data_IF_363496963994
#
_entry.id   IF_363496963994
#
_cell.length_a   1.000
_cell.length_b   1.000
_cell.length_c   1.000
_cell.angle_alpha   90.00
_cell.angle_beta   90.00
_cell.angle_gamma   90.00
#
_symmetry.space_group_name_H-M   'P 1'
#
loop_
_entity.id
_entity.type
_entity.pdbx_description
1 polymer ?
#
# COMPACT_ATOMS: atom_id res chain seq x y z
N UNK A 1 -38.19 64.62 -50.51
CA UNK A 1 -38.67 64.10 -49.14
C UNK A 1 -38.58 63.05 -48.42
N UNK A 2 -37.16 62.62 -48.62
CA UNK A 2 -36.98 60.57 -48.24
C UNK A 2 -35.79 60.42 -47.45
N UNK A 3 -35.55 61.26 -46.93
CA UNK A 3 -34.64 60.55 -45.61
C UNK A 3 -35.08 60.64 -44.36
N UNK A 4 -36.14 60.70 -43.91
CA UNK A 4 -36.80 60.68 -42.33
C UNK A 4 -36.71 59.11 -42.21
N UNK A 5 -37.49 58.50 -42.94
CA UNK A 5 -38.07 57.04 -42.70
C UNK A 5 -36.92 56.13 -42.49
N UNK A 6 -35.72 55.93 -43.58
CA UNK A 6 -34.57 55.05 -43.46
C UNK A 6 -34.03 55.07 -41.90
N UNK A 7 -33.97 56.13 -41.23
CA UNK A 7 -33.18 56.16 -40.22
C UNK A 7 -34.15 55.84 -38.89
N UNK A 8 -35.22 55.67 -38.75
CA UNK A 8 -36.35 54.50 -37.88
C UNK A 8 -36.15 53.20 -37.65
N UNK A 9 -36.32 52.57 -39.73
CA UNK A 9 -36.41 51.25 -39.59
C UNK A 9 -34.73 50.44 -39.41
N UNK A 10 -33.51 51.77 -40.28
CA UNK A 10 -32.13 51.27 -39.54
C UNK A 10 -32.21 50.96 -37.52
N UNK A 11 -33.40 52.01 -37.01
CA UNK A 11 -32.89 51.99 -35.39
C UNK A 11 -33.52 50.72 -34.97
N UNK A 12 -34.79 50.42 -35.43
CA UNK A 12 -35.74 49.08 -35.11
C UNK A 12 -34.96 48.09 -35.29
N UNK A 13 -34.45 47.64 -36.80
CA UNK A 13 -33.57 46.85 -37.10
C UNK A 13 -32.36 46.40 -36.26
N UNK A 14 -31.68 47.55 -36.00
CA UNK A 14 -30.19 47.44 -34.98
C UNK A 14 -30.81 47.38 -33.61
N UNK A 15 -32.15 47.59 -33.27
CA UNK A 15 -32.90 47.52 -31.43
C UNK A 15 -33.57 45.38 -31.72
N UNK A 16 -33.57 45.22 -32.93
CA UNK A 16 -33.84 43.95 -33.05
C UNK A 16 -32.43 42.78 -33.33
N UNK A 17 -31.64 43.15 -34.07
CA UNK A 17 -30.52 42.44 -34.13
C UNK A 17 -29.32 41.99 -33.52
N UNK A 18 -29.61 43.40 -32.19
CA UNK A 18 -28.14 43.27 -31.32
C UNK A 18 -28.57 42.12 -30.40
N UNK A 19 -29.91 42.41 -29.86
CA UNK A 19 -30.09 41.13 -28.86
C UNK A 19 -29.92 39.97 -29.21
N UNK A 20 -30.14 40.09 -30.40
CA UNK A 20 -30.60 38.19 -30.79
C UNK A 20 -28.58 38.29 -30.92
N UNK A 21 -28.06 38.79 -31.65
CA UNK A 21 -26.74 39.13 -31.60
C UNK A 21 -25.91 38.58 -30.31
N UNK A 22 -25.78 38.98 -29.29
CA UNK A 22 -25.61 39.26 -28.09
C UNK A 22 -26.18 37.65 -27.31
N UNK A 23 -27.13 37.82 -27.63
CA UNK A 23 -28.04 36.15 -27.23
C UNK A 23 -27.24 35.37 -27.45
N UNK A 24 -26.85 34.93 -28.81
CA UNK A 24 -26.46 34.12 -29.90
C UNK A 24 -24.98 33.97 -28.96
N UNK A 25 -24.05 34.97 -28.99
CA UNK A 25 -23.05 35.03 -28.66
C UNK A 25 -22.43 34.66 -26.92
N UNK A 26 -24.21 34.89 -25.96
CA UNK A 26 -23.76 34.16 -25.11
C UNK A 26 -24.24 33.16 -24.25
N UNK A 27 -25.19 32.45 -25.41
CA UNK A 27 -25.33 31.17 -25.54
C UNK A 27 -24.17 30.26 -25.83
N UNK A 28 -23.20 30.99 -26.90
CA UNK A 28 -22.08 29.90 -27.32
C UNK A 28 -21.31 30.24 -26.40
N UNK A 29 -20.87 31.16 -25.72
CA UNK A 29 -20.02 31.12 -24.68
C UNK A 29 -20.29 30.26 -23.08
N UNK A 30 -21.64 30.58 -22.90
CA UNK A 30 -22.17 29.35 -22.09
C UNK A 30 -21.85 28.05 -22.40
N UNK A 31 -21.98 27.64 -23.44
CA UNK A 31 -22.06 26.41 -23.77
C UNK A 31 -20.59 25.80 -23.90
N UNK A 32 -19.92 26.49 -25.05
CA UNK A 32 -18.64 26.52 -25.07
C UNK A 32 -17.43 25.90 -23.27
N UNK A 33 -17.71 27.26 -22.38
CA UNK A 33 -17.86 27.38 -21.16
C UNK A 33 -17.94 25.65 -20.42
N UNK A 34 -19.79 25.94 -20.88
CA UNK A 34 -19.80 24.28 -20.05
C UNK A 34 -19.63 23.22 -20.56
N UNK A 35 -19.31 22.76 -21.66
CA UNK A 35 -18.23 21.72 -22.47
C UNK A 35 -16.97 21.15 -22.12
N UNK A 36 -15.87 22.57 -21.70
CA UNK A 36 -14.99 22.79 -21.42
C UNK A 36 -15.07 22.71 -19.65
N UNK A 37 -15.84 22.96 -18.89
CA UNK A 37 -15.76 22.69 -17.52
C UNK A 37 -16.40 21.09 -17.77
N UNK A 38 -17.34 20.33 -18.03
CA UNK A 38 -17.74 18.91 -18.00
C UNK A 38 -16.23 18.30 -18.60
N UNK A 39 -15.81 18.45 -19.55
CA UNK A 39 -14.58 17.89 -20.04
C UNK A 39 -13.60 17.69 -18.68
N UNK A 40 -12.87 18.97 -18.17
CA UNK A 40 -12.34 19.27 -17.37
C UNK A 40 -12.45 18.20 -15.78
N UNK A 41 -13.61 17.88 -15.79
CA UNK A 41 -14.34 17.33 -14.50
C UNK A 41 -14.16 15.56 -14.47
N UNK A 42 -14.18 15.60 -15.76
CA UNK A 42 -14.39 14.16 -16.66
C UNK A 42 -12.97 13.32 -16.66
N UNK A 43 -11.48 13.90 -17.39
CA UNK A 43 -10.50 14.59 -16.66
C UNK A 43 -10.16 14.32 -15.52
N UNK A 44 -9.92 14.56 -14.93
CA UNK A 44 -9.69 14.77 -13.11
C UNK A 44 -10.37 13.36 -12.29
N UNK A 45 -11.50 12.89 -12.87
CA UNK A 45 -11.54 11.63 -12.43
C UNK A 45 -11.06 10.50 -13.15
N UNK A 46 -11.00 10.16 -14.40
CA UNK A 46 -10.30 9.82 -15.55
C UNK A 46 -8.69 9.31 -14.92
N UNK A 47 -8.26 10.69 -15.22
CA UNK A 47 -6.95 11.24 -14.72
C UNK A 47 -5.93 10.73 -14.25
N UNK A 48 -6.70 11.38 -12.61
CA UNK A 48 -6.06 11.40 -11.52
C UNK A 48 -6.58 10.80 -10.52
N UNK A 49 -8.21 10.28 -10.31
CA UNK A 49 -8.97 9.64 -9.05
C UNK A 49 -8.99 8.38 -9.32
N UNK A 50 -9.34 7.83 -10.84
CA UNK A 50 -8.99 6.57 -10.94
C UNK A 50 -7.63 5.86 -10.82
N UNK A 51 -6.67 6.27 -11.36
CA UNK A 51 -5.15 5.91 -11.11
C UNK A 51 -4.62 5.77 -10.32
N UNK A 52 -4.97 6.42 -8.88
CA UNK A 52 -4.74 6.81 -7.45
C UNK A 52 -5.64 5.75 -6.75
N UNK A 53 -7.08 5.21 -6.95
CA UNK A 53 -7.67 4.31 -6.79
C UNK A 53 -6.89 2.99 -7.03
N UNK A 54 -6.23 3.03 -8.12
CA UNK A 54 -6.21 1.74 -8.19
C UNK A 54 -4.94 1.43 -7.51
N UNK A 55 -3.52 2.21 -7.80
CA UNK A 55 -2.51 2.33 -7.57
C UNK A 55 -2.76 1.84 -5.57
N UNK A 56 -4.07 2.60 -5.07
CA UNK A 56 -4.09 2.81 -3.63
C UNK A 56 -4.45 1.05 -3.62
N UNK A 57 -5.43 0.43 -4.23
CA UNK A 57 -5.93 -0.91 -4.18
C UNK A 57 -4.93 -1.71 -4.25
N UNK A 58 -4.11 -1.78 -5.12
CA UNK A 58 -2.66 -2.78 -5.18
C UNK A 58 -1.85 -2.60 -4.30
N UNK A 59 -1.42 -1.60 -3.41
CA UNK A 59 -0.44 -1.26 -2.84
C UNK A 59 -0.32 -1.97 -1.70
N UNK A 60 -1.61 -1.53 -1.30
CA UNK A 60 -2.15 -2.10 0.32
C UNK A 60 -3.00 -3.62 0.43
N UNK A 61 -2.78 -4.35 -1.10
CA UNK A 61 -3.42 -5.70 -1.05
C UNK A 61 -1.64 -6.21 -0.83
N UNK A 62 -0.51 -5.28 -1.31
CA UNK A 62 1.01 -5.84 -1.61
C UNK A 62 1.64 -5.72 -0.10
N UNK A 63 0.78 -4.60 0.35
CA UNK A 63 1.17 -4.51 1.94
C UNK A 63 0.77 -5.48 2.96
N UNK A 64 -0.70 -5.85 2.63
CA UNK A 64 -1.22 -7.14 3.56
C UNK A 64 -0.21 -8.20 3.27
N UNK A 65 -0.38 -8.92 2.25
CA UNK A 65 0.41 -10.00 1.39
C UNK A 65 1.53 -9.84 2.25
N UNK A 66 2.56 -8.92 2.87
CA UNK A 66 4.06 -8.54 3.30
C UNK A 66 3.65 -9.25 4.56
N UNK A 67 2.77 -8.24 5.23
CA UNK A 67 2.37 -8.90 6.97
C UNK A 67 1.96 -10.12 7.10
N UNK A 68 1.46 -11.32 6.12
CA UNK A 68 1.07 -12.24 6.15
C UNK A 68 1.92 -12.96 5.61
N UNK A 69 3.08 -13.14 4.61
CA UNK A 69 4.19 -13.66 4.57
C UNK A 69 5.29 -13.52 5.97
N UNK A 70 5.47 -12.66 6.26
CA UNK A 70 5.95 -12.47 7.53
C UNK A 70 5.75 -13.86 9.05
N UNK A 71 3.98 -13.62 8.94
CA UNK A 71 2.92 -14.40 9.81
C UNK A 71 3.38 -16.11 9.45
N UNK A 72 3.30 -16.02 8.12
CA UNK A 72 4.03 -17.81 7.36
C UNK A 72 5.22 -17.95 8.01
N UNK A 73 6.29 -17.15 7.82
CA UNK A 73 7.62 -17.20 8.00
C UNK A 73 8.01 -17.45 9.69
N UNK A 74 6.88 -17.03 10.39
CA UNK A 74 7.07 -17.40 11.81
C UNK A 74 6.62 -19.08 11.95
N UNK A 75 5.18 -18.88 11.17
CA UNK A 75 4.66 -20.85 11.42
C UNK A 75 5.90 -21.45 10.27
N UNK A 76 6.62 -21.14 9.28
CA UNK A 76 7.77 -22.18 9.34
C UNK A 76 8.72 -22.43 10.28
N UNK A 77 9.57 -20.90 10.54
CA UNK A 77 10.59 -21.31 11.81
C UNK A 77 9.70 -22.45 13.53
N UNK A 78 8.84 -22.01 13.34
CA UNK A 78 7.90 -23.04 14.65
C UNK A 78 7.00 -24.66 14.12
N UNK A 79 7.13 -24.54 12.96
CA UNK A 79 6.90 -26.22 12.20
C UNK A 79 8.27 -27.03 12.37
N UNK A 80 9.65 -25.69 11.66
CA UNK A 80 10.60 -26.34 11.68
C UNK A 80 11.25 -26.97 12.98
N UNK A 81 11.30 -26.02 14.09
CA UNK A 81 11.44 -26.61 15.51
C UNK A 81 10.71 -27.82 15.84
N UNK A 82 9.31 -27.62 15.63
CA UNK A 82 8.35 -29.10 15.93
C UNK A 82 8.74 -30.18 15.52
N UNK A 83 8.58 -30.22 14.09
CA UNK A 83 9.66 -31.31 13.22
C UNK A 83 11.01 -32.02 14.10
N UNK A 84 12.09 -30.85 14.04
CA UNK A 84 12.79 -31.41 15.11
C UNK A 84 13.01 -31.91 16.45
N UNK A 85 12.15 -31.61 16.91
CA UNK A 85 11.48 -32.05 18.04
C UNK A 85 11.00 -33.51 17.99
N UNK A 86 10.23 -33.60 16.71
CA UNK A 86 9.56 -34.81 16.32
C UNK A 86 10.11 -36.16 16.54
N UNK A 87 11.88 -35.62 15.12
CA UNK A 87 12.78 -36.49 14.83
C UNK A 87 13.62 -37.01 16.02
N UNK A 88 14.09 -35.69 16.76
CA UNK A 88 14.95 -35.89 17.95
C UNK A 88 14.35 -36.85 19.39
N UNK A 89 12.85 -37.01 19.44
CA UNK A 89 11.98 -37.92 20.56
C UNK A 89 11.40 -38.90 19.64
N UNK A 90 11.57 -39.71 18.80
CA UNK A 90 10.81 -40.52 17.91
C UNK A 90 11.65 -42.01 18.18
N UNK A 91 10.62 -43.07 18.15
CA UNK A 91 11.53 -44.34 17.55
C UNK A 91 11.81 -44.21 16.68
N UNK A 92 13.27 -44.46 16.44
CA UNK A 92 13.70 -44.99 14.78
C UNK A 92 12.95 -45.49 13.70
N UNK A 93 12.26 -46.59 14.60
CA UNK A 93 11.19 -47.36 13.50
C UNK A 93 9.90 -45.79 12.79
N UNK A 94 10.07 -45.44 13.04
CA UNK A 94 8.78 -44.33 12.58
C UNK A 94 9.70 -43.13 11.80
N UNK A 95 10.64 -43.32 11.41
CA UNK A 95 11.65 -42.43 10.63
C UNK A 95 11.90 -42.81 9.48
N UNK A 96 10.86 -43.36 9.16
CA UNK A 96 10.94 -44.20 7.48
C UNK A 96 11.81 -43.31 6.27
N UNK A 97 12.57 -44.30 5.66
CA UNK A 97 13.34 -43.35 4.14
C UNK A 97 12.83 -42.11 3.36
N UNK A 98 11.39 -42.55 3.52
CA UNK A 98 10.80 -41.43 2.86
C UNK A 98 10.48 -40.03 3.73
N UNK A 99 10.45 -40.39 5.31
CA UNK A 99 10.41 -39.87 5.92
C UNK A 99 11.32 -38.03 5.68
N UNK A 100 12.61 -38.34 5.03
CA UNK A 100 13.04 -36.98 4.61
C UNK A 100 12.66 -35.69 3.72
N UNK A 101 11.58 -35.97 3.00
CA UNK A 101 10.72 -35.28 2.25
C UNK A 101 10.24 -34.53 3.03
N UNK A 102 9.24 -34.70 3.91
CA UNK A 102 9.06 -33.63 5.34
C UNK A 102 9.82 -32.17 5.49
N UNK A 103 11.07 -32.29 5.83
CA UNK A 103 12.29 -31.81 6.30
C UNK A 103 12.42 -30.69 5.46
N UNK A 104 12.68 -31.73 4.52
CA UNK A 104 13.38 -30.82 2.55
C UNK A 104 12.19 -30.05 2.50
N UNK A 105 10.56 -30.74 2.36
CA UNK A 105 9.63 -29.59 2.11
C UNK A 105 9.51 -28.44 2.61
N UNK A 106 9.48 -28.62 4.37
CA UNK A 106 9.46 -27.31 5.16
C UNK A 106 10.42 -26.80 4.64
N UNK A 107 11.71 -26.69 4.70
CA UNK A 107 13.08 -25.80 3.85
C UNK A 107 12.67 -24.97 2.50
N UNK A 108 12.41 -26.03 1.65
CA UNK A 108 11.84 -25.47 0.76
C UNK A 108 10.69 -24.09 0.48
N UNK A 109 9.35 -24.30 1.48
CA UNK A 109 8.39 -23.80 1.46
C UNK A 109 9.34 -22.24 2.36
N UNK A 110 10.01 -22.58 3.48
CA UNK A 110 10.76 -21.73 3.92
C UNK A 110 11.13 -20.41 2.88
N UNK A 111 12.20 -21.24 2.15
CA UNK A 111 12.87 -20.52 1.44
C UNK A 111 12.37 -19.64 -0.29
N UNK A 112 10.95 -20.41 -0.21
CA UNK A 112 10.02 -19.54 -1.26
C UNK A 112 9.24 -18.37 -0.44
N UNK A 113 8.86 -18.30 0.66
CA UNK A 113 8.52 -17.49 1.71
C UNK A 113 9.30 -16.05 1.64
N UNK A 114 10.53 -16.70 2.40
CA UNK A 114 12.12 -16.06 2.01
C UNK A 114 12.13 -15.47 1.32
N UNK A 115 11.84 -15.56 0.15
CA UNK A 115 12.37 -14.97 -1.22
C UNK A 115 10.42 -13.88 -1.68
N UNK A 116 9.54 -14.13 -1.48
CA UNK A 116 8.47 -13.52 -1.35
C UNK A 116 8.54 -12.25 -0.64
N UNK A 117 8.86 -12.22 0.42
CA UNK A 117 9.01 -11.34 1.05
C UNK A 117 9.87 -10.22 1.16
N UNK A 118 11.08 -10.91 0.14
CA UNK A 118 11.99 -9.85 -0.29
C UNK A 118 11.28 -9.37 -1.62
N UNK A 119 11.02 -9.78 -2.89
CA UNK A 119 10.00 -9.39 -3.76
C UNK A 119 8.68 -8.36 -3.11
N UNK A 120 8.04 -8.76 -2.24
CA UNK A 120 6.89 -7.66 -1.31
C UNK A 120 7.36 -6.72 -1.11
N UNK A 121 8.34 -6.52 -0.27
CA UNK A 121 9.12 -5.44 0.41
C UNK A 121 9.58 -4.83 -0.88
N UNK A 122 9.90 -4.70 -1.81
CA UNK A 122 10.61 -4.15 -2.68
C UNK A 122 9.61 -3.64 -3.88
N UNK A 123 8.26 -4.42 -3.67
CA UNK A 123 7.22 -4.41 -4.41
C UNK A 123 6.57 -2.65 -3.89
N UNK A 124 6.23 -3.18 -2.15
CA UNK A 124 5.69 -2.35 -1.60
C UNK A 124 6.81 -1.02 -1.44
N UNK A 125 7.86 -0.76 -1.55
CA UNK A 125 8.55 0.41 -1.21
C UNK A 125 8.30 1.50 -2.81
N UNK A 126 8.53 0.86 -4.13
CA UNK A 126 7.70 1.41 -5.52
C UNK A 126 6.47 1.92 -5.22
N UNK A 127 5.83 0.61 -4.77
CA UNK A 127 4.17 0.94 -4.61
C UNK A 127 3.97 2.34 -4.02
N UNK A 128 4.21 2.30 -3.06
CA UNK A 128 4.15 3.37 -2.02
C UNK A 128 4.52 4.82 -2.32
N UNK A 129 5.68 5.06 -3.14
CA UNK A 129 6.03 5.96 -3.52
C UNK A 129 5.28 6.77 -4.63
N UNK A 130 4.42 5.58 -5.78
CA UNK A 130 3.64 5.81 -7.04
C UNK A 130 2.64 6.14 -6.61
N UNK A 131 2.15 6.04 -5.06
CA UNK A 131 0.56 6.43 -4.08
C UNK A 131 0.42 7.45 -4.08
N UNK A 132 1.77 8.02 -2.64
CA UNK A 132 1.80 9.05 -2.36
C UNK A 132 1.89 9.97 -3.25
N UNK A 133 2.82 9.94 -4.64
CA UNK A 133 2.73 11.02 -5.35
C UNK A 133 1.33 10.92 -6.24
N UNK A 134 0.53 10.08 -6.61
CA UNK A 134 -0.60 9.90 -6.64
C UNK A 134 -1.48 10.99 -6.33
N UNK A 135 -1.32 10.64 -4.82
CA UNK A 135 -1.96 11.70 -3.85
C UNK A 135 -2.11 12.54 -3.98
N UNK A 136 -0.53 13.39 -4.25
CA UNK A 136 -0.59 14.97 -4.21
C UNK A 136 -1.10 15.23 -5.71
N UNK A 137 -0.85 14.54 -6.55
CA UNK A 137 -1.29 14.78 -8.08
C UNK A 137 -3.05 15.24 -7.79
N UNK A 138 -3.87 14.56 -7.65
CA UNK A 138 -5.07 14.66 -7.19
C UNK A 138 -5.46 15.97 -6.05
N UNK A 139 -4.70 15.84 -5.19
CA UNK A 139 -4.71 17.23 -4.10
C UNK A 139 -3.80 18.76 -4.95
N UNK A 140 -3.40 18.54 -5.76
CA UNK A 140 -2.64 19.31 -6.59
C UNK A 140 -4.15 20.04 -7.77
N UNK A 141 -4.84 18.55 -8.19
CA UNK A 141 -5.70 19.34 -9.45
C UNK A 141 -6.92 19.15 -8.37
N UNK A 142 -7.40 19.00 -6.82
CA UNK A 142 -8.69 19.34 -6.92
C UNK A 142 -8.20 20.64 -5.70
N UNK A 143 -6.86 21.22 -5.91
CA UNK A 143 -6.77 23.02 -4.97
C UNK A 143 -7.15 22.13 -3.01
N UNK A 144 -6.19 20.84 -2.85
CA UNK A 144 -6.54 20.82 -1.76
C UNK A 144 -5.15 19.83 -0.97
N UNK A 145 -4.12 20.79 -1.47
CA UNK A 145 -2.91 20.56 -0.84
C UNK A 145 -2.14 20.96 0.38
N UNK A 146 -2.59 21.60 0.62
CA UNK A 146 -2.36 22.05 2.00
C UNK A 146 -2.82 20.96 3.15
N UNK A 147 -4.03 20.94 2.82
CA UNK A 147 -4.80 19.49 3.59
C UNK A 147 -4.40 17.90 3.59
N UNK A 148 -3.58 18.27 2.15
CA UNK A 148 -2.61 16.36 1.67
C UNK A 148 -1.67 16.52 2.50
N UNK A 149 -1.05 17.86 2.81
CA UNK A 149 0.68 17.84 3.14
C UNK A 149 0.23 17.56 5.29
N UNK A 150 -1.18 18.19 5.69
CA UNK A 150 -1.11 18.08 7.35
C UNK A 150 -1.24 16.66 7.15
N UNK A 151 -2.34 15.55 6.50
CA UNK A 151 -2.33 14.54 6.43
C UNK A 151 -0.77 13.81 6.50
N UNK A 152 -0.52 14.12 5.67
CA UNK A 152 0.86 13.65 5.01
C UNK A 152 2.02 13.54 6.85
N UNK A 153 1.79 14.94 6.79
CA UNK A 153 2.51 15.16 8.37
C UNK A 153 2.00 14.46 9.18
N UNK A 154 0.76 13.79 10.10
CA UNK A 154 -0.13 12.77 10.76
C UNK A 154 0.41 11.41 10.26
N UNK A 155 0.79 11.55 9.37
CA UNK A 155 0.70 9.83 8.81
C UNK A 155 2.49 9.40 9.63
N UNK A 156 3.42 10.43 9.06
CA UNK A 156 4.45 10.32 8.93
C UNK A 156 4.77 10.36 10.58
N UNK A 157 4.28 11.11 11.17
CA UNK A 157 4.51 10.84 12.54
C UNK A 157 4.01 9.41 13.62
N UNK A 158 2.41 9.01 12.88
CA UNK A 158 1.71 7.62 13.08
C UNK A 158 2.80 6.93 12.92
N UNK A 159 3.39 6.58 11.69
CA UNK A 159 4.59 5.28 10.95
C UNK A 159 6.32 5.36 11.78
N UNK A 160 6.35 6.37 12.68
CA UNK A 160 7.57 6.72 12.79
C UNK A 160 7.73 5.51 14.16
N UNK A 161 6.89 4.97 14.97
CA UNK A 161 7.28 4.51 16.01
C UNK A 161 6.79 3.16 15.68
N UNK A 162 6.34 2.60 14.32
CA UNK A 162 6.41 1.31 13.65
C UNK A 162 7.58 0.88 13.27
N UNK A 163 7.73 1.57 12.46
CA UNK A 163 9.38 1.65 11.89
C UNK A 163 10.51 2.08 12.57
N UNK A 164 10.22 2.47 13.63
CA UNK A 164 11.20 2.27 14.51
C UNK A 164 11.84 1.08 15.39
N UNK A 165 10.42 0.63 15.88
CA UNK A 165 10.25 -0.91 16.39
C UNK A 165 11.24 -1.96 15.37
N UNK A 166 10.36 -1.62 14.22
CA UNK A 166 11.39 -2.80 13.28
C UNK A 166 12.45 -2.74 12.92
N UNK A 167 13.02 -1.26 13.07
CA UNK A 167 14.76 -1.33 12.65
C UNK A 167 15.73 -2.34 14.14
N UNK A 168 14.80 -1.42 15.58
CA UNK A 168 15.68 -1.86 16.15
C UNK A 168 15.00 -3.56 15.94
N UNK A 169 14.42 -4.19 15.93
CA UNK A 169 13.91 -5.98 15.75
C UNK A 169 15.31 -6.29 14.88
N UNK A 170 15.51 -5.64 13.53
CA UNK A 170 16.35 -5.99 12.71
C UNK A 170 17.89 -5.42 12.96
N UNK A 171 18.82 -4.86 13.68
CA UNK A 171 19.20 -4.49 14.46
C UNK A 171 19.76 -5.18 16.19
N UNK A 172 18.50 -5.39 16.50
CA UNK A 172 18.62 -6.66 17.19
C UNK A 172 19.56 -7.90 16.86
N UNK A 173 18.58 -8.35 16.03
CA UNK A 173 19.27 -9.48 15.18
C UNK A 173 20.56 -9.64 14.63
N UNK A 174 20.49 -8.52 14.12
CA UNK A 174 21.79 -8.43 12.89
C UNK A 174 23.27 -8.48 14.14
N UNK A 175 23.13 -7.57 15.15
CA UNK A 175 23.73 -8.00 16.80
C UNK A 175 24.14 -9.65 17.16
N UNK A 176 23.13 -10.22 17.26
CA UNK A 176 23.08 -11.91 18.07
C UNK A 176 23.69 -12.23 16.82
N UNK A 177 23.03 -12.45 15.70
CA UNK A 177 23.58 -13.46 14.36
C UNK A 177 24.90 -13.05 13.68
N UNK A 178 25.82 -13.50 14.39
CA UNK A 178 27.04 -13.84 13.29
C UNK A 178 27.18 -15.08 12.58
N UNK A 179 26.83 -14.82 11.08
CA UNK A 179 27.33 -16.08 9.96
C UNK A 179 28.32 -16.75 10.37
N UNK A 180 29.47 -16.22 11.03
CA UNK A 180 30.69 -17.71 11.01
C UNK A 180 30.40 -18.80 12.46
N UNK A 181 29.35 -17.83 13.13
CA UNK A 181 29.15 -18.84 14.56
C UNK A 181 28.26 -20.03 14.39
N UNK A 182 27.02 -19.71 13.29
CA UNK A 182 26.23 -19.93 12.83
C UNK A 182 26.84 -21.59 12.42
N UNK A 183 27.80 -21.42 10.81
CA UNK A 183 27.92 -22.13 10.23
C UNK A 183 28.92 -22.85 11.27
N UNK A 184 29.47 -22.35 11.88
CA UNK A 184 30.16 -23.53 12.99
C UNK A 184 29.54 -24.03 14.32
N UNK A 185 28.43 -23.95 14.61
CA UNK A 185 27.55 -24.27 15.21
C UNK A 185 26.66 -25.62 14.26
N UNK A 186 26.69 -25.43 13.39
CA UNK A 186 25.85 -26.35 12.29
C UNK A 186 27.01 -27.31 12.12
N UNK A 187 27.90 -27.35 11.50
CA UNK A 187 29.19 -28.14 11.67
C UNK A 187 29.35 -28.66 12.96
N UNK A 188 29.49 -28.39 14.24
CA UNK A 188 29.56 -29.23 15.47
C UNK A 188 28.02 -29.66 15.70
N UNK A 189 27.19 -29.15 15.21
CA UNK A 189 25.48 -30.09 15.03
C UNK A 189 25.87 -31.51 14.65
N UNK A 190 26.64 -31.34 13.28
CA UNK A 190 26.94 -32.40 12.28
C UNK A 190 28.09 -33.66 12.76
N UNK A 191 29.12 -33.04 13.57
CA UNK A 191 29.86 -33.56 14.16
C UNK A 191 29.66 -34.59 15.43
N UNK A 192 28.86 -34.12 15.87
CA UNK A 192 28.12 -34.72 17.46
C UNK A 192 27.73 -36.13 17.13
N UNK A 193 27.83 -37.20 18.10
CA UNK A 193 27.16 -38.62 17.52
C UNK A 193 26.22 -38.14 18.44
N UNK A 194 24.91 -38.16 17.70
CA UNK A 194 23.74 -37.54 17.58
C UNK A 194 22.39 -38.88 18.41
N UNK A 195 23.50 -40.34 18.33
CA UNK A 195 22.61 -40.95 18.44
C UNK A 195 22.13 -41.71 19.75
N UNK A 196 22.95 -40.82 21.17
CA UNK A 196 22.35 -40.94 22.19
C UNK A 196 21.55 -40.18 22.31
N UNK A 197 20.38 -40.17 23.97
CA UNK A 197 19.60 -39.59 24.28
C UNK A 197 20.26 -38.14 24.98
N UNK A 198 21.37 -38.07 25.55
CA UNK A 198 21.81 -36.58 25.93
C UNK A 198 22.07 -35.89 24.62
N UNK A 199 23.02 -36.58 23.88
CA UNK A 199 23.37 -35.81 22.08
C UNK A 199 21.80 -35.35 22.05
N UNK A 200 20.64 -36.02 21.46
CA UNK A 200 19.80 -35.08 20.92
C UNK A 200 18.71 -34.21 21.93
N UNK A 201 19.10 -34.35 23.00
CA UNK A 201 18.56 -33.06 23.96
C UNK A 201 19.41 -32.10 23.73
N UNK A 202 20.29 -32.13 23.89
CA UNK A 202 21.30 -31.18 23.83
C UNK A 202 21.41 -29.90 22.87
N UNK A 203 21.44 -31.26 21.62
CA UNK A 203 20.83 -30.49 20.01
C UNK A 203 19.78 -29.91 19.99
N UNK A 204 18.83 -30.83 20.74
CA UNK A 204 17.36 -29.86 20.74
C UNK A 204 17.31 -28.04 21.32
N UNK A 205 18.40 -28.35 22.19
CA UNK A 205 18.47 -26.91 23.14
C UNK A 205 19.53 -25.98 21.96
N UNK A 206 20.09 -26.41 21.48
CA UNK A 206 20.98 -25.36 20.73
C UNK A 206 19.96 -25.11 19.46
N UNK A 207 19.49 -26.10 19.02
CA UNK A 207 18.10 -25.25 17.97
C UNK A 207 17.32 -24.53 17.66
N UNK A 208 16.74 -24.80 19.18
CA UNK A 208 15.34 -23.92 20.09
C UNK A 208 16.79 -22.29 20.12
N UNK A 209 17.50 -22.71 21.00
CA UNK A 209 18.13 -21.35 21.00
C UNK A 209 18.28 -20.50 19.98
N UNK A 210 18.53 -21.09 18.98
CA UNK A 210 17.88 -20.58 17.40
C UNK A 210 17.26 -20.40 16.66
N UNK A 211 15.80 -20.98 16.67
CA UNK A 211 15.20 -20.98 16.08
C UNK A 211 13.62 -20.03 16.55
N UNK A 212 13.80 -20.00 18.06
CA UNK A 212 12.48 -19.46 18.31
C UNK A 212 12.81 -18.29 18.69
N UNK A 213 13.89 -17.57 18.37
CA UNK A 213 14.06 -15.94 18.21
C UNK A 213 13.92 -15.89 17.06
N UNK A 214 13.69 -16.81 16.03
CA UNK A 214 13.72 -16.43 14.85
C UNK A 214 12.53 -16.58 14.31
N UNK A 215 11.19 -17.80 15.08
CA UNK A 215 10.11 -17.76 14.87
C UNK A 215 9.48 -16.28 15.81
N UNK A 216 9.89 -15.56 16.76
CA UNK A 216 9.51 -14.67 17.43
C UNK A 216 9.83 -13.32 16.69
N UNK A 217 10.70 -12.79 15.83
CA UNK A 217 11.29 -11.82 15.35
C UNK A 217 10.28 -11.92 14.06
N UNK A 218 10.36 -12.73 13.45
CA UNK A 218 9.01 -12.84 12.12
C UNK A 218 7.76 -12.39 12.62
N UNK A 219 7.20 -13.05 14.01
CA UNK A 219 5.85 -12.93 14.53
C UNK A 219 6.16 -11.20 14.55
N UNK A 220 7.12 -10.66 15.68
CA UNK A 220 6.91 -8.94 15.47
C UNK A 220 7.08 -8.48 14.56
N UNK A 221 7.67 -8.86 13.13
CA UNK A 221 7.48 -8.12 12.16
C UNK A 221 6.29 -7.94 11.41
N UNK A 222 5.35 -9.08 11.46
CA UNK A 222 4.02 -9.65 11.13
C UNK A 222 3.46 -8.27 12.11
N UNK A 223 3.21 -7.97 13.14
CA UNK A 223 2.68 -7.14 14.16
C UNK A 223 2.95 -5.61 13.75
N UNK A 224 3.92 -5.63 13.64
CA UNK A 224 4.78 -4.06 12.88
C UNK A 224 4.30 -3.67 11.71
N UNK A 225 4.24 -4.61 10.91
CA UNK A 225 3.17 -4.35 9.46
C UNK A 225 2.20 -4.42 9.77
N UNK A 226 1.26 -5.20 10.66
CA UNK A 226 0.21 -4.99 10.70
C UNK A 226 -0.01 -3.61 10.85
N UNK A 227 0.41 -3.17 12.11
CA UNK A 227 0.30 -1.69 12.56
C UNK A 227 1.18 -0.54 12.05
N UNK A 228 1.60 -0.80 10.74
CA UNK A 228 1.89 0.29 9.49
C UNK A 228 1.00 0.54 8.51
N UNK A 229 0.11 -1.25 8.34
CA UNK A 229 -0.99 -1.25 7.61
C UNK A 229 -2.53 -0.48 7.65
N UNK A 230 -2.91 -0.71 9.13
CA UNK A 230 -3.50 0.19 10.05
C UNK A 230 -3.63 1.89 9.67
N UNK A 231 -2.20 2.68 10.29
CA UNK A 231 -2.12 3.69 9.95
C UNK A 231 -1.97 4.08 8.71
N UNK A 232 -2.14 3.64 7.46
CA UNK A 232 -1.88 3.37 6.49
C UNK A 232 -3.07 3.20 5.96
N UNK A 233 -4.00 3.10 6.37
CA UNK A 233 -5.65 2.53 5.82
C UNK A 233 -6.41 3.22 6.05
N UNK A 234 -6.05 4.18 7.58
CA UNK A 234 -6.74 5.42 7.97
C UNK A 234 -5.90 6.88 7.51
N UNK A 235 -4.83 6.88 7.02
CA UNK A 235 -4.60 8.11 6.03
C UNK A 235 -5.25 7.80 4.82
N UNK A 236 -5.52 6.56 3.98
CA UNK A 236 -5.87 6.24 2.82
C UNK A 236 -7.57 7.09 2.78
N UNK A 237 -7.58 6.29 3.84
CA UNK A 237 -9.77 6.63 4.19
C UNK A 237 -9.92 8.48 4.20
N UNK A 238 -8.80 8.89 5.29
CA UNK A 238 -8.99 10.65 5.14
C UNK A 238 -8.84 11.01 3.91
N UNK A 239 -7.48 10.66 2.86
CA UNK A 239 -7.29 11.15 1.85
C UNK A 239 -8.25 11.25 0.83
N UNK A 240 -9.23 9.85 0.82
CA UNK A 240 -10.12 9.42 -0.03
C UNK A 240 -11.28 10.50 0.16
N UNK A 241 -11.69 10.87 1.19
CA UNK A 241 -12.38 11.48 1.99
C UNK A 241 -12.71 12.73 1.56
N UNK A 242 -11.08 13.42 1.76
CA UNK A 242 -10.94 14.68 1.06
C UNK A 242 -11.45 14.77 -0.48
N UNK A 243 -10.58 14.09 -1.22
CA UNK A 243 -10.89 14.11 -2.42
C UNK A 243 -11.96 13.94 -3.07
N UNK A 244 -12.95 12.85 -2.25
CA UNK A 244 -14.27 12.53 -3.17
C UNK A 244 -15.10 13.94 -2.66
N UNK A 245 -14.96 14.37 -1.53
CA UNK A 245 -15.46 15.83 -0.68
C UNK A 245 -15.60 16.90 -2.20
N UNK A 246 -14.02 17.18 -2.85
CA UNK A 246 -14.13 18.08 -3.31
C UNK A 246 -14.06 17.65 -5.07
N UNK A 247 -14.08 16.60 -5.43
CA UNK A 247 -14.53 15.96 -6.66
C UNK A 247 -16.10 16.35 -6.49
N UNK A 248 -16.53 15.56 -5.60
CA UNK A 248 -18.25 15.83 -5.60
C UNK A 248 -18.90 17.37 -5.35
N UNK A 249 -18.22 18.00 -4.97
CA UNK A 249 -19.12 19.85 -4.67
C UNK A 249 -18.54 20.19 -6.12
N UNK A 250 -17.24 20.22 -7.05
CA UNK A 250 -17.08 20.51 -8.13
C UNK A 250 -18.62 19.93 -8.99
N UNK A 251 -18.88 19.05 -8.88
CA UNK A 251 -19.85 18.22 -10.22
C UNK A 251 -21.23 19.12 -9.50
N UNK A 252 -21.76 19.66 -7.96
CA UNK A 252 -22.70 19.99 -7.53
C UNK A 252 -22.35 21.73 -7.92
N UNK A 253 -22.03 22.24 -7.67
CA UNK A 253 -21.47 23.57 -8.16
C UNK A 253 -21.94 24.04 -9.91
N UNK A 254 -21.74 22.97 -10.68
CA UNK A 254 -21.97 23.06 -11.93
C UNK A 254 -23.65 22.88 -12.22
N UNK A 255 -23.85 21.91 -11.72
CA UNK A 255 -25.42 21.75 -11.25
C UNK A 255 -26.63 23.30 -11.09
N UNK A 256 -26.02 23.82 -9.46
CA UNK A 256 -26.33 24.59 -8.78
C UNK A 256 -26.53 26.16 -9.84
N UNK A 257 -24.80 26.20 -10.41
CA UNK A 257 -24.78 27.01 -11.35
C UNK A 257 -25.84 27.31 -12.54
N UNK A 258 -26.10 26.24 -12.76
CA UNK A 258 -27.13 25.42 -13.66
C UNK A 258 -28.29 25.79 -13.49
N UNK A 259 -28.73 25.90 -12.44
CA UNK A 259 -30.32 25.86 -11.84
C UNK A 259 -30.33 26.98 -11.73
N UNK A 260 -29.45 27.98 -10.78
CA UNK A 260 -29.76 29.17 -10.57
C UNK A 260 -28.47 29.87 -10.58
N UNK A 261 -28.48 30.55 -11.82
CA UNK A 261 -27.94 31.15 -12.76
C UNK A 261 -28.13 32.70 -11.78
N UNK A 262 -27.45 33.47 -10.90
CA UNK A 262 -27.44 34.73 -10.30
C UNK A 262 -26.93 34.93 -9.60
#
# INVERSE_FOLDING_TARGET
MTHRKSLSLMRELTLAVVPLFFGVYLFAALLETYKDDMSARKDLVLDFYRPMREAQADCRATEQQLMLAYGTQAGTYTLMLSEFDHMASADPATLTRDYDVLPRSIIESNNKITAQVGELTTKLDVCTRTLYRKYEEVALATATYDQFLDIARQRDAAVRAPYAKRAALLDEVAAKFKPGSMMDTLRQSLTSDVDTAEAKAAMKVKLHAMGDPAAELYTQLAQTEQAILKVEQDTDAQLIALFAKEVSWRYKRGLLRMLWPW
#
